data_IF_902667591995
#
_entry.id   IF_902667591995
#
_cell.length_a   1.000
_cell.length_b   1.000
_cell.length_c   1.000
_cell.angle_alpha   90.00
_cell.angle_beta   90.00
_cell.angle_gamma   90.00
#
_symmetry.space_group_name_H-M   'P 1'
#
loop_
_entity.id
_entity.type
_entity.pdbx_description
1 polymer ?
#
# COMPACT_ATOMS: atom_id res chain seq x y z
N UNK A 1 19.17 -0.76 11.03
CA UNK A 1 19.35 -1.57 9.77
C UNK A 1 18.38 -2.77 9.71
N UNK A 2 18.83 -4.16 10.80
CA UNK A 2 17.23 -5.11 10.90
C UNK A 2 15.71 -4.59 10.82
N UNK A 3 15.18 -3.59 11.53
CA UNK A 3 14.21 -3.27 11.20
C UNK A 3 13.42 -3.01 9.92
N UNK A 4 14.86 -2.02 8.99
CA UNK A 4 14.15 -1.72 7.69
C UNK A 4 13.69 -3.18 6.86
N UNK A 5 14.63 -3.92 6.76
CA UNK A 5 14.16 -5.55 6.06
C UNK A 5 13.43 -5.90 6.66
N UNK A 6 12.76 -6.42 8.11
CA UNK A 6 11.75 -6.95 8.30
C UNK A 6 10.33 -6.38 8.19
N UNK A 7 10.81 -5.06 8.38
CA UNK A 7 9.27 -4.05 7.67
C UNK A 7 8.72 -4.32 6.56
N UNK A 8 9.69 -4.77 5.53
CA UNK A 8 10.27 -4.58 3.81
C UNK A 8 9.43 -5.94 3.60
N UNK A 9 10.53 -6.88 4.11
CA UNK A 9 9.46 -8.47 4.31
C UNK A 9 7.87 -8.65 4.37
N UNK A 10 7.92 -7.71 5.90
CA UNK A 10 5.86 -8.23 6.27
C UNK A 10 5.17 -7.50 5.31
N UNK A 11 5.23 -6.35 4.79
CA UNK A 11 4.80 -5.40 3.68
C UNK A 11 4.77 -6.50 2.32
N UNK A 12 5.79 -7.18 1.99
CA UNK A 12 5.95 -7.78 0.62
C UNK A 12 4.71 -9.39 0.78
N UNK A 13 4.99 -9.47 2.22
CA UNK A 13 3.99 -10.45 2.93
C UNK A 13 2.11 -10.12 2.57
N UNK A 14 2.11 -9.23 3.22
CA UNK A 14 0.42 -8.42 3.66
C UNK A 14 0.36 -8.46 1.83
N UNK A 15 0.95 -7.63 0.94
CA UNK A 15 0.47 -7.28 -0.57
C UNK A 15 0.51 -8.29 -1.18
N UNK A 16 1.40 -9.34 -0.98
CA UNK A 16 1.31 -10.71 -1.67
C UNK A 16 0.02 -11.81 -1.29
N UNK A 17 -0.44 -11.70 -0.28
CA UNK A 17 -1.61 -12.63 0.41
C UNK A 17 -2.34 -12.62 -0.15
N UNK A 18 -3.25 -11.29 -0.72
CA UNK A 18 -4.65 -11.43 -1.77
C UNK A 18 -4.58 -11.52 -3.04
N UNK A 19 -2.87 -11.18 -3.60
CA UNK A 19 -3.05 -12.00 -4.94
C UNK A 19 -2.96 -13.66 -4.78
N UNK A 20 -2.39 -14.16 -4.03
CA UNK A 20 -2.46 -15.68 -3.96
C UNK A 20 -3.83 -16.49 -3.49
N UNK A 21 -4.23 -15.57 -2.73
CA UNK A 21 -5.91 -16.27 -1.89
C UNK A 21 -7.04 -15.99 -2.77
N UNK A 22 -7.39 -15.02 -3.52
CA UNK A 22 -8.14 -14.55 -4.56
C UNK A 22 -7.68 -13.47 -5.40
N UNK A 23 -7.02 -14.11 -6.85
CA UNK A 23 -6.25 -13.08 -7.72
C UNK A 23 -7.84 -12.66 -8.49
N UNK A 24 -8.65 -13.13 -8.21
CA UNK A 24 -9.98 -12.83 -8.77
C UNK A 24 -10.90 -11.22 -8.23
N UNK A 25 -10.44 -11.65 -6.72
CA UNK A 25 -10.62 -10.02 -6.50
C UNK A 25 -9.87 -8.88 -6.52
N UNK A 26 -8.94 -9.24 -6.57
CA UNK A 26 -7.75 -8.58 -6.77
C UNK A 26 -7.54 -7.59 -8.26
N UNK A 27 -8.42 -8.64 -9.24
CA UNK A 27 -8.49 -7.91 -10.65
C UNK A 27 -9.62 -7.37 -10.88
N UNK A 28 -10.88 -7.62 -9.99
CA UNK A 28 -11.80 -6.63 -9.60
C UNK A 28 -11.57 -5.08 -9.11
N UNK A 29 -10.67 -5.10 -8.15
CA UNK A 29 -10.28 -4.09 -7.60
C UNK A 29 -9.64 -3.08 -8.36
N UNK A 30 -8.64 -4.00 -9.03
CA UNK A 30 -7.81 -2.72 -10.13
C UNK A 30 -8.89 -2.04 -10.92
N UNK A 31 -9.98 -3.15 -11.78
CA UNK A 31 -10.77 -2.75 -12.28
C UNK A 31 -11.56 -1.37 -11.91
N UNK A 32 -11.66 -1.66 -10.62
CA UNK A 32 -12.42 -0.32 -10.04
C UNK A 32 -11.91 0.97 -10.07
N UNK A 33 -10.63 0.46 -10.13
CA UNK A 33 -9.37 1.72 -9.80
C UNK A 33 -9.40 2.34 -11.22
N UNK A 34 -9.72 1.15 -11.85
CA UNK A 34 -9.11 2.06 -13.10
C UNK A 34 -10.69 2.52 -13.97
N UNK A 35 -11.52 2.64 -13.52
CA UNK A 35 -13.25 3.06 -13.91
C UNK A 35 -13.36 4.36 -12.68
N UNK A 36 -11.84 4.70 -12.34
CA UNK A 36 -12.05 5.99 -10.96
C UNK A 36 -11.80 7.24 -11.49
N UNK A 37 -12.25 8.24 -12.17
CA UNK A 37 -11.74 9.67 -12.86
C UNK A 37 -10.55 9.97 -12.24
N UNK A 38 -8.98 10.19 -13.24
CA UNK A 38 -8.07 10.55 -12.79
C UNK A 38 -7.47 11.73 -11.48
N UNK A 39 -8.38 12.75 -11.71
CA UNK A 39 -8.27 13.40 -10.68
C UNK A 39 -8.46 13.23 -9.64
N UNK A 40 -9.33 11.77 -9.31
CA UNK A 40 -9.15 11.01 -7.52
C UNK A 40 -8.87 10.34 -7.35
N UNK A 41 -8.13 9.69 -8.39
CA UNK A 41 -6.82 8.59 -8.23
C UNK A 41 -5.93 9.28 -8.17
N UNK A 42 -5.85 10.75 -8.52
CA UNK A 42 -4.00 11.45 -8.34
C UNK A 42 -4.26 11.90 -6.58
N UNK A 43 -5.13 12.43 -6.11
CA UNK A 43 -5.81 12.99 -4.77
C UNK A 43 -5.28 11.64 -4.08
N UNK A 44 -5.86 10.94 -4.17
CA UNK A 44 -6.24 9.50 -3.34
C UNK A 44 -5.04 8.99 -3.22
N UNK A 45 -3.56 9.35 -4.12
CA UNK A 45 -2.52 8.52 -4.25
C UNK A 45 -1.40 9.68 -3.80
N UNK A 46 -1.48 10.86 -3.62
CA UNK A 46 -1.30 11.76 -3.01
C UNK A 46 -1.46 11.96 -1.45
N UNK A 47 -3.08 11.06 -0.88
CA UNK A 47 -3.03 11.21 0.34
C UNK A 47 -2.14 9.84 0.92
N UNK A 48 -2.95 8.98 0.74
CA UNK A 48 -2.01 7.73 0.65
C UNK A 48 -0.04 7.72 0.72
N UNK A 49 0.45 8.74 -0.55
CA UNK A 49 1.36 8.90 -0.12
C UNK A 49 2.37 9.85 1.27
N UNK A 50 1.49 10.75 1.58
CA UNK A 50 1.82 11.55 3.11
C UNK A 50 1.04 10.67 4.04
N UNK A 51 0.33 9.99 3.68
CA UNK A 51 -0.17 8.92 5.24
C UNK A 51 0.51 7.87 5.30
N UNK A 52 1.60 7.14 4.18
CA UNK A 52 2.80 6.70 4.73
C UNK A 52 4.00 6.97 4.92
N UNK A 53 3.93 8.65 4.25
CA UNK A 53 5.30 9.21 5.19
C UNK A 53 4.84 9.58 6.55
N UNK A 54 3.89 9.82 7.23
CA UNK A 54 3.65 9.91 8.29
C UNK A 54 3.95 8.75 9.15
N UNK A 55 3.28 7.67 8.61
CA UNK A 55 3.93 6.60 9.76
C UNK A 55 5.39 5.95 9.53
N UNK A 56 6.07 6.24 8.45
CA UNK A 56 7.46 6.20 8.40
C UNK A 56 8.19 7.16 9.83
N UNK A 57 7.56 8.51 9.38
CA UNK A 57 8.33 9.21 10.43
C UNK A 57 7.45 8.67 12.27
N UNK A 58 6.63 8.48 12.05
CA UNK A 58 6.07 8.17 12.99
C UNK A 58 7.28 6.56 14.13
N UNK A 59 7.31 5.62 12.71
CA UNK A 59 8.15 4.70 13.27
C UNK A 59 9.57 4.52 13.06
N UNK A 60 9.94 5.50 12.52
CA UNK A 60 11.46 6.39 13.07
C UNK A 60 11.44 7.00 14.05
N UNK A 61 10.70 7.57 14.52
CA UNK A 61 10.96 8.08 16.21
C UNK A 61 10.64 7.69 16.81
N UNK A 62 9.70 6.33 17.16
CA UNK A 62 9.70 5.45 17.74
C UNK A 62 10.71 4.20 17.97
N UNK A 63 11.76 4.37 17.21
CA UNK A 63 12.99 3.45 17.11
C UNK A 63 14.16 4.05 17.46
#
# INVERSE_FOLDING_TARGET
>A
MKFFFCVMGMIMIVEGLPYFISPNKMRQMVTMILQMPEGTLRRFGFFMMLAGLVVLYLAMEAG
#
